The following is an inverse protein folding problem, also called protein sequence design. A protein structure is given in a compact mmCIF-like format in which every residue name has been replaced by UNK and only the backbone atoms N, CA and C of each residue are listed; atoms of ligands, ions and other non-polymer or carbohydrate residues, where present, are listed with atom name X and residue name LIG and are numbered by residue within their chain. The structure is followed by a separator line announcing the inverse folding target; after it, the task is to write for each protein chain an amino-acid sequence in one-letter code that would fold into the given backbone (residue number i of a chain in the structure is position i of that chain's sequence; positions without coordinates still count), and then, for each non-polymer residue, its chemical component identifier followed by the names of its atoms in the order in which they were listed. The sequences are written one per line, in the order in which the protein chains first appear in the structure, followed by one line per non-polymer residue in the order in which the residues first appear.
data_IF_639838528899
#
_entry.id   IF_639838528899
#
_cell.length_a   1.000
_cell.length_b   1.000
_cell.length_c   1.000
_cell.angle_alpha   90.00
_cell.angle_beta   90.00
_cell.angle_gamma   90.00
#
_symmetry.space_group_name_H-M   'P 1'
#
loop_
_entity.id
_entity.type
_entity.pdbx_description
1 polymer ?
#
# COMPACT_ATOMS: atom_id res chain seq x y z
N UNK A 1 -18.00 24.44 -12.51
CA UNK A 1 -17.73 24.42 -10.76
C UNK A 1 -16.49 23.25 -9.89
N UNK A 2 -15.25 23.59 -9.59
CA UNK A 2 -14.09 22.15 -9.81
C UNK A 2 -13.27 23.06 -9.70
N UNK A 3 -13.17 23.85 -8.71
CA UNK A 3 -11.79 24.44 -8.75
C UNK A 3 -11.09 24.80 -6.85
N UNK A 4 -12.16 24.18 -5.66
CA UNK A 4 -11.50 24.55 -4.43
C UNK A 4 -10.36 23.09 -4.19
N UNK A 5 -10.83 22.18 -4.59
CA UNK A 5 -9.74 21.09 -4.05
C UNK A 5 -8.83 20.54 -4.60
N UNK A 6 -8.36 20.60 -5.99
CA UNK A 6 -6.75 20.74 -6.12
C UNK A 6 -5.89 21.84 -5.64
N UNK A 7 -6.50 23.04 -5.71
CA UNK A 7 -5.43 23.84 -5.43
C UNK A 7 -4.80 23.86 -3.49
N UNK A 8 -5.77 23.10 -2.91
CA UNK A 8 -5.63 22.58 -1.42
C UNK A 8 -4.64 21.11 -1.31
N UNK A 9 -4.84 20.16 -2.15
CA UNK A 9 -3.97 19.54 -2.09
C UNK A 9 -2.49 19.87 -2.37
N UNK A 10 -2.57 20.77 -3.69
CA UNK A 10 -1.03 21.47 -4.01
C UNK A 10 -0.54 22.30 -3.13
N UNK A 11 -1.19 22.47 -2.06
CA UNK A 11 0.01 23.43 -0.81
C UNK A 11 0.01 22.01 0.42
N UNK A 12 -0.71 21.14 0.65
CA UNK A 12 -0.24 19.85 1.06
C UNK A 12 0.81 19.07 0.82
N UNK A 13 1.07 18.89 -0.59
CA UNK A 13 2.26 18.38 -1.29
C UNK A 13 3.71 19.18 -1.49
N UNK A 14 3.69 20.41 -1.37
CA UNK A 14 4.64 21.68 -1.35
C UNK A 14 5.14 21.56 0.60
N UNK A 15 4.44 21.22 1.49
CA UNK A 15 4.43 21.20 2.58
C UNK A 15 5.34 20.19 2.98
N UNK A 16 4.63 18.87 2.93
CA UNK A 16 5.12 17.93 3.50
C UNK A 16 6.51 17.36 2.65
N UNK A 17 6.71 17.63 1.87
CA UNK A 17 8.02 18.04 1.26
C UNK A 17 9.08 19.06 1.72
N UNK A 18 8.51 19.76 2.14
CA UNK A 18 9.45 20.74 2.73
C UNK A 18 9.73 20.30 4.25
N UNK A 19 8.62 19.82 4.90
CA UNK A 19 8.99 18.65 6.28
C UNK A 19 9.98 18.03 6.59
N UNK A 20 10.05 17.52 5.39
CA UNK A 20 10.77 16.26 4.87
C UNK A 20 12.12 16.34 4.80
N UNK A 21 12.42 17.74 4.07
CA UNK A 21 13.68 18.63 4.20
C UNK A 21 14.32 18.81 5.58
N UNK A 22 13.65 19.27 6.22
CA UNK A 22 14.19 20.14 7.43
C UNK A 22 14.24 19.16 8.28
N UNK A 23 13.38 17.77 8.36
CA UNK A 23 13.57 16.53 9.22
C UNK A 23 15.11 16.29 8.63
N UNK A 24 15.76 16.29 7.66
CA UNK A 24 16.84 15.36 6.92
C UNK A 24 17.53 16.49 7.20
N UNK A 25 17.96 17.75 7.12
CA UNK A 25 18.72 18.81 7.40
C UNK A 25 18.93 18.49 8.49
N UNK A 26 18.08 18.07 9.61
CA UNK A 26 18.64 18.31 11.11
C UNK A 26 18.99 16.79 11.42
N UNK A 27 18.57 15.77 10.51
CA UNK A 27 19.15 14.50 10.85
C UNK A 27 20.97 14.11 10.38
N UNK A 28 21.57 14.89 9.68
CA UNK A 28 22.31 14.70 9.16
C UNK A 28 23.60 15.02 10.21
N UNK A 29 23.71 16.27 10.68
CA UNK A 29 24.25 16.65 12.20
C UNK A 29 24.31 15.54 12.99
N UNK A 30 22.63 15.48 13.81
CA UNK A 30 21.91 14.14 15.12
C UNK A 30 23.27 12.85 14.40
N UNK A 31 23.26 12.60 13.28
CA UNK A 31 23.97 11.19 12.75
C UNK A 31 25.91 11.22 12.76
N UNK A 32 25.71 12.35 12.44
CA UNK A 32 27.43 12.76 12.78
C UNK A 32 28.22 12.25 13.98
N UNK A 33 27.52 12.56 15.22
CA UNK A 33 27.82 12.33 16.51
C UNK A 33 27.73 10.98 16.64
N UNK A 34 27.58 9.85 15.93
CA UNK A 34 27.46 8.39 16.38
C UNK A 34 29.01 7.99 16.27
N UNK A 35 29.27 6.91 17.11
CA UNK A 35 30.42 6.42 17.66
C UNK A 35 31.55 5.80 15.71
N UNK A 36 32.19 5.56 15.86
CA UNK A 36 33.05 5.69 14.43
C UNK A 36 32.68 3.59 14.35
N UNK A 37 32.49 3.32 14.96
CA UNK A 37 32.24 1.87 14.39
C UNK A 37 30.54 1.68 14.20
N UNK A 38 29.67 2.29 14.41
CA UNK A 38 28.23 2.39 13.99
C UNK A 38 28.32 3.03 12.88
N UNK A 39 29.16 4.28 12.26
CA UNK A 39 28.46 4.74 11.40
C UNK A 39 28.51 4.50 9.65
N UNK A 40 29.14 3.04 9.90
CA UNK A 40 28.62 2.03 9.05
C UNK A 40 27.45 0.60 8.99
N UNK A 41 27.19 0.94 9.87
CA UNK A 41 25.58 0.18 9.90
C UNK A 41 24.39 1.20 10.35
N UNK A 42 24.17 1.20 11.54
CA UNK A 42 22.67 1.94 11.76
C UNK A 42 22.63 3.60 11.33
N UNK A 43 23.93 4.42 11.41
CA UNK A 43 24.35 5.80 10.27
C UNK A 43 23.65 5.81 8.95
N UNK A 44 24.18 4.96 8.57
CA UNK A 44 24.28 4.14 6.95
C UNK A 44 22.34 3.89 6.99
N UNK A 45 22.12 2.99 7.59
CA UNK A 45 20.59 2.27 7.51
C UNK A 45 19.37 3.80 7.83
N UNK A 46 19.71 4.81 8.72
CA UNK A 46 19.25 5.83 8.60
C UNK A 46 19.00 6.66 7.64
N UNK A 47 20.49 7.00 7.09
CA UNK A 47 20.32 7.80 5.71
C UNK A 47 19.56 7.49 4.36
N UNK A 48 19.83 6.07 4.36
CA UNK A 48 18.93 5.34 3.23
C UNK A 48 17.84 5.65 3.41
N UNK A 49 17.25 5.22 5.08
CA UNK A 49 15.50 5.23 4.87
C UNK A 49 15.09 6.95 4.95
N UNK A 50 16.30 7.68 5.45
CA UNK A 50 15.94 9.17 4.85
C UNK A 50 15.36 9.78 3.33
N UNK A 51 16.54 8.79 2.30
CA UNK A 51 16.97 9.09 1.25
C UNK A 51 15.31 8.56 0.70
N UNK A 52 14.99 7.39 1.19
CA UNK A 52 13.97 6.28 0.16
C UNK A 52 12.86 7.35 0.58
N UNK A 53 12.56 8.07 2.12
CA UNK A 53 11.36 8.95 2.29
C UNK A 53 11.16 10.16 1.37
N UNK A 54 12.04 11.28 1.07
CA UNK A 54 11.99 11.95 0.52
C UNK A 54 12.25 11.46 -1.17
N UNK A 55 12.70 10.25 -1.69
CA UNK A 55 12.39 10.22 -3.17
C UNK A 55 10.80 9.84 -3.29
N UNK A 56 9.98 8.32 -2.10
CA UNK A 56 8.66 8.37 -2.03
C UNK A 56 7.75 9.65 -2.01
N UNK A 57 8.06 10.80 -1.03
CA UNK A 57 7.37 12.48 -1.02
C UNK A 57 7.15 12.97 -2.91
N UNK A 58 8.58 12.76 -3.12
CA UNK A 58 8.59 13.65 -4.76
C UNK A 58 7.92 12.49 -5.34
N UNK A 59 7.78 10.76 -5.28
CA UNK A 59 7.22 10.37 -6.38
C UNK A 59 5.65 10.69 -6.30
N UNK A 60 5.30 10.65 -5.10
CA UNK A 60 3.72 11.21 -4.54
C UNK A 60 3.43 12.49 -5.12
N UNK A 61 3.77 13.55 -5.34
CA UNK A 61 3.97 14.75 -5.29
C UNK A 61 3.28 14.88 -6.98
N UNK A 62 4.58 14.29 -7.96
CA UNK A 62 4.51 14.29 -9.35
C UNK A 62 3.32 12.77 -10.08
N UNK A 63 2.43 13.10 -9.29
CA UNK A 63 0.83 12.29 -9.28
C UNK A 63 1.82 11.04 -10.16
N UNK A 64 2.89 10.57 -9.82
CA UNK A 64 2.83 8.54 -10.05
C UNK A 64 2.05 7.90 -9.37
N UNK A 65 1.71 8.13 -8.68
CA UNK A 65 0.91 7.39 -7.43
C UNK A 65 0.27 6.26 -7.47
N UNK A 66 0.89 5.05 -7.66
CA UNK A 66 0.13 3.75 -6.67
C UNK A 66 -0.14 3.53 -6.05
N UNK A 67 -0.95 3.22 -5.41
CA UNK A 67 -1.44 2.76 -4.11
C UNK A 67 -0.06 2.54 -2.88
N UNK A 68 0.39 1.35 -3.67
CA UNK A 68 2.07 0.86 -3.21
C UNK A 68 3.07 1.75 -2.42
N UNK A 69 2.95 2.96 -3.19
CA UNK A 69 4.25 4.48 -3.18
C UNK A 69 3.62 4.83 -1.72
N UNK A 70 2.61 5.25 -1.51
CA UNK A 70 2.53 5.71 0.10
C UNK A 70 2.19 4.79 1.47
N UNK A 71 2.36 3.48 0.72
CA UNK A 71 2.40 2.03 2.24
C UNK A 71 4.02 1.96 1.74
N UNK A 72 4.85 2.31 1.00
CA UNK A 72 6.58 2.61 1.37
C UNK A 72 6.79 3.90 2.06
N UNK A 73 6.28 4.63 1.49
CA UNK A 73 6.28 5.66 2.42
C UNK A 73 6.13 5.62 3.96
N UNK A 74 5.00 5.12 4.37
CA UNK A 74 4.45 4.97 5.74
C UNK A 74 5.48 4.26 6.45
N UNK A 75 5.71 2.95 5.73
CA UNK A 75 6.58 2.13 6.09
C UNK A 75 7.91 2.61 6.59
N UNK A 76 8.69 3.14 5.49
CA UNK A 76 9.83 3.24 5.63
C UNK A 76 9.85 4.51 6.85
N UNK A 77 8.73 5.86 7.23
CA UNK A 77 8.85 6.74 7.67
C UNK A 77 8.52 5.86 9.66
N UNK A 78 7.93 4.80 9.72
CA UNK A 78 8.00 3.84 10.63
C UNK A 78 8.95 3.46 11.39
N UNK A 79 9.76 2.68 10.26
CA UNK A 79 11.30 2.19 10.04
C UNK A 79 12.07 3.46 10.81
N UNK A 80 11.78 4.54 10.07
CA UNK A 80 12.92 5.77 10.86
C UNK A 80 12.87 6.17 12.02
N UNK A 81 11.19 5.79 13.00
CA UNK A 81 11.15 6.07 14.05
C UNK A 81 11.65 5.22 14.93
N UNK A 82 11.76 3.88 14.62
CA UNK A 82 12.45 2.77 15.35
C UNK A 82 13.64 3.43 15.34
N UNK A 83 14.32 3.59 14.07
CA UNK A 83 15.73 3.60 14.61
C UNK A 83 16.37 4.38 15.20
N UNK A 84 15.26 5.46 14.88
CA UNK A 84 15.53 7.06 15.99
C UNK A 84 15.48 6.63 17.33
N UNK A 85 14.82 5.69 17.95
CA UNK A 85 14.50 5.03 19.10
C UNK A 85 15.99 4.21 19.37
N UNK A 86 15.96 3.11 18.88
CA UNK A 86 17.37 2.39 18.62
C UNK A 86 18.15 2.99 19.39
N UNK A 87 18.99 4.62 18.20
CA UNK A 87 20.31 5.45 18.40
C UNK A 87 19.86 6.18 19.91
N UNK A 88 18.52 6.87 20.28
CA UNK A 88 18.63 6.88 21.93
C UNK A 88 19.15 5.52 22.84
N UNK A 89 18.57 4.33 22.74
CA UNK A 89 18.39 3.35 23.84
C UNK A 89 19.94 3.30 23.62
N UNK A 90 20.75 3.12 22.38
CA UNK A 90 22.54 3.03 22.57
C UNK A 90 23.15 4.24 22.61
N UNK A 91 22.04 5.06 23.43
CA UNK A 91 22.96 6.06 23.78
C UNK A 91 23.69 7.24 23.00
N UNK A 92 23.36 6.73 21.37
CA UNK A 92 24.48 7.34 20.59
C UNK A 92 23.15 8.69 19.69
N UNK A 93 22.34 9.27 20.46
CA UNK A 93 21.40 9.95 20.61
C UNK A 93 21.02 11.04 21.22
N UNK A 94 21.68 12.16 22.09
CA UNK A 94 21.02 12.63 23.46
C UNK A 94 19.15 12.84 24.07
N UNK A 95 19.24 13.03 24.50
CA UNK A 95 17.85 13.10 24.84
C UNK A 95 16.83 14.60 24.12
N UNK A 96 17.36 15.54 24.34
CA UNK A 96 16.82 16.63 23.73
C UNK A 96 17.34 16.66 22.08
N UNK A 97 17.84 15.71 21.57
CA UNK A 97 18.27 15.47 20.28
C UNK A 97 17.12 14.71 19.55
N UNK A 98 16.93 13.70 20.16
CA UNK A 98 15.89 12.65 19.87
C UNK A 98 14.38 13.01 20.22
N UNK A 99 13.74 13.84 21.21
CA UNK A 99 12.70 14.68 21.04
C UNK A 99 12.36 15.38 20.02
N UNK A 100 13.25 16.02 19.57
CA UNK A 100 13.06 16.90 18.63
C UNK A 100 13.14 16.08 17.00
N UNK A 101 13.61 14.90 17.03
CA UNK A 101 13.63 14.69 15.48
C UNK A 101 12.60 13.16 15.55
N UNK A 102 12.11 12.79 16.63
CA UNK A 102 10.86 11.64 16.75
C UNK A 102 9.83 12.53 16.86
N UNK A 103 9.62 14.38 17.22
CA UNK A 103 8.76 15.06 16.92
C UNK A 103 8.84 15.33 15.65
N UNK A 104 9.40 15.58 14.79
CA UNK A 104 9.46 15.62 13.25
C UNK A 104 9.06 14.14 12.41
N UNK A 105 9.71 13.48 12.54
CA UNK A 105 9.05 11.72 12.11
C UNK A 105 8.00 11.70 12.54
N UNK A 106 6.95 12.14 13.91
CA UNK A 106 5.82 11.98 14.12
C UNK A 106 4.85 13.19 13.24
N UNK A 107 5.24 14.19 13.32
CA UNK A 107 4.11 15.01 12.11
C UNK A 107 4.49 14.68 10.55
N UNK A 108 5.65 14.41 10.16
CA UNK A 108 5.18 13.61 8.65
C UNK A 108 4.65 12.51 8.65
N UNK A 109 4.01 11.64 9.95
CA UNK A 109 3.56 10.08 9.86
C UNK A 109 2.36 10.93 9.73
N UNK A 110 1.98 12.21 10.18
CA UNK A 110 0.13 12.37 10.31
C UNK A 110 -0.10 13.02 9.27
N UNK A 111 0.95 13.86 8.49
CA UNK A 111 0.50 14.41 7.11
C UNK A 111 0.64 12.99 6.29
N UNK A 112 1.68 11.96 6.63
CA UNK A 112 1.38 10.75 5.27
C UNK A 112 0.01 10.12 5.21
N UNK A 113 -0.55 9.67 6.98
CA UNK A 113 -1.67 9.38 7.30
C UNK A 113 -2.80 9.80 6.64
N UNK A 114 -3.01 11.48 6.81
CA UNK A 114 -3.88 12.39 5.87
C UNK A 114 -4.10 11.83 4.04
N UNK A 115 -2.51 11.73 3.65
CA UNK A 115 -2.60 11.35 2.38
C UNK A 115 -3.29 10.01 1.88
N UNK A 116 -2.97 9.07 2.78
CA UNK A 116 -3.46 8.25 2.44
C UNK A 116 -4.88 7.73 2.65
N UNK A 117 -5.44 8.30 3.53
CA UNK A 117 -6.80 8.39 3.00
C UNK A 117 -7.51 9.60 2.43
N UNK A 118 -7.15 10.68 2.13
CA UNK A 118 -7.09 11.43 0.66
C UNK A 118 -7.20 10.15 -0.53
N UNK A 119 -6.16 9.89 -0.40
CA UNK A 119 -5.95 8.58 -1.84
C UNK A 119 -6.72 8.06 -1.49
N UNK A 120 -7.49 7.27 -0.47
CA UNK A 120 -8.30 6.13 -0.29
C UNK A 120 -10.01 6.42 -0.77
N UNK A 121 -10.32 7.82 -0.32
CA UNK A 121 -11.47 8.21 -0.48
C UNK A 121 -11.58 8.66 -1.78
N UNK A 122 -10.60 9.40 -2.83
CA UNK A 122 -10.93 9.70 -4.18
C UNK A 122 -10.56 8.43 -4.70
N UNK A 123 -10.55 7.32 -4.78
CA UNK A 123 -10.68 6.02 -5.83
C UNK A 123 -12.08 5.48 -5.67
N UNK A 124 -13.35 5.92 -6.09
CA UNK A 124 -14.29 4.82 -6.39
C UNK A 124 -13.54 3.58 -6.59
N UNK A 125 -14.48 3.19 -5.51
CA UNK A 125 -14.21 1.74 -5.49
C UNK A 125 -13.57 0.95 -6.32
N UNK A 126 -12.23 0.94 -6.62
CA UNK A 126 -11.54 -0.36 -8.03
C UNK A 126 -11.86 -1.37 -7.21
N UNK A 127 -12.42 -2.47 -7.36
CA UNK A 127 -12.22 -4.06 -7.07
C UNK A 127 -11.27 -4.56 -5.81
N UNK A 128 -10.78 -4.51 -4.59
CA UNK A 128 -10.35 -5.36 -4.28
C UNK A 128 -10.44 -6.89 -4.93
N UNK A 129 -9.45 -7.15 -5.34
CA UNK A 129 -8.83 -8.25 -5.55
C UNK A 129 -8.27 -8.47 -3.99
N UNK A 130 -8.17 -9.34 -3.36
CA UNK A 130 -6.96 -9.64 -2.19
C UNK A 130 -6.70 -11.01 -2.89
N UNK A 131 -5.60 -10.40 -2.56
CA UNK A 131 -4.33 -10.97 -2.82
C UNK A 131 -4.13 -12.53 -1.72
N UNK A 132 -4.14 -13.60 -2.28
CA UNK A 132 -4.08 -14.86 -1.64
C UNK A 132 -2.58 -14.84 -0.33
N UNK A 133 -3.13 -15.73 0.70
CA UNK A 133 -1.88 -15.83 1.93
C UNK A 133 -0.74 -16.87 1.77
N UNK A 134 0.03 -16.27 1.75
CA UNK A 134 1.50 -17.19 2.13
C UNK A 134 1.72 -18.25 1.93
N UNK A 135 0.67 -19.63 0.90
CA UNK A 135 1.12 -20.82 1.12
C UNK A 135 1.28 -21.36 -0.16
N UNK A 136 1.35 -20.25 -1.57
CA UNK A 136 1.43 -21.39 -2.93
C UNK A 136 3.39 -21.72 -2.81
N UNK A 137 3.43 -22.74 -2.62
CA UNK A 137 4.34 -24.02 -3.21
C UNK A 137 4.34 -23.63 -4.97
N UNK A 138 5.73 -23.01 -5.28
CA UNK A 138 5.46 -23.26 -7.20
C UNK A 138 6.00 -24.71 -7.62
N UNK A 139 5.39 -25.37 -8.35
CA UNK A 139 6.44 -25.66 -9.94
C UNK A 139 5.10 -25.95 -11.06
N UNK A 140 5.59 -25.24 -12.11
CA UNK A 140 4.99 -25.42 -13.22
C UNK A 140 4.25 -24.64 -14.18
N UNK A 141 5.15 -23.70 -14.91
CA UNK A 141 4.47 -22.99 -16.15
C UNK A 141 4.25 -23.76 -17.34
N UNK A 142 2.71 -23.73 -18.13
CA UNK A 142 2.51 -23.37 -19.37
C UNK A 142 1.77 -22.92 -19.76
N UNK A 143 1.62 -22.26 -20.92
CA UNK A 143 0.52 -21.14 -21.24
C UNK A 143 -0.34 -21.52 -22.22
N UNK A 144 -0.77 -20.33 -22.37
CA UNK A 144 -1.12 -19.81 -23.70
C UNK A 144 -3.07 -20.78 -24.55
N UNK A 145 -3.97 -20.34 -24.74
CA UNK A 145 -4.79 -21.07 -25.71
C UNK A 145 -6.48 -20.40 -24.97
N UNK A 146 -7.12 -19.36 -25.76
CA UNK A 146 -8.75 -18.90 -26.04
C UNK A 146 -9.19 -19.12 -24.52
N UNK A 147 -9.15 -18.01 -24.24
CA UNK A 147 -10.28 -17.52 -23.12
C UNK A 147 -12.14 -17.60 -23.65
N UNK A 148 -12.10 -18.84 -23.92
CA UNK A 148 -13.79 -18.93 -23.89
C UNK A 148 -14.55 -18.70 -22.77
N UNK A 149 -15.25 -17.07 -22.63
CA UNK A 149 -16.09 -16.64 -21.39
C UNK A 149 -17.54 -17.27 -21.88
N UNK A 150 -17.60 -17.79 -20.56
CA UNK A 150 -18.99 -18.14 -20.93
C UNK A 150 -20.00 -17.26 -19.65
N UNK A 151 -21.65 -17.49 -20.14
CA UNK A 151 -22.29 -16.17 -19.16
C UNK A 151 -23.17 -17.07 -18.09
N UNK A 152 -23.30 -16.91 -16.96
CA UNK A 152 -24.00 -17.79 -16.07
C UNK A 152 -25.64 -17.47 -16.27
N UNK A 153 -26.26 -18.15 -16.37
CA UNK A 153 -28.47 -18.04 -16.48
C UNK A 153 -28.67 -17.41 -15.35
N UNK A 154 -28.41 -17.69 -13.99
CA UNK A 154 -28.49 -16.93 -12.95
C UNK A 154 -28.55 -15.54 -12.60
N UNK A 155 -27.46 -14.99 -13.17
CA UNK A 155 -26.91 -13.69 -12.54
C UNK A 155 -26.39 -13.03 -13.58
N UNK A 156 -26.14 -13.82 -15.36
CA UNK A 156 -25.17 -13.09 -16.03
C UNK A 156 -23.49 -12.67 -15.51
N UNK A 157 -23.39 -13.31 -14.66
CA UNK A 157 -21.88 -13.30 -14.50
C UNK A 157 -20.99 -13.89 -15.49
N UNK A 158 -19.96 -13.40 -15.85
CA UNK A 158 -18.86 -14.05 -16.39
C UNK A 158 -18.44 -15.66 -15.98
N UNK A 159 -18.13 -16.24 -16.56
CA UNK A 159 -17.56 -17.95 -15.75
C UNK A 159 -16.77 -18.68 -16.50
N UNK A 160 -15.36 -18.56 -16.34
CA UNK A 160 -14.39 -19.58 -17.07
C UNK A 160 -15.39 -20.96 -17.10
N UNK A 161 -14.72 -21.68 -18.41
CA UNK A 161 -15.39 -23.46 -19.01
C UNK A 161 -15.26 -24.44 -18.03
N UNK A 162 -14.22 -24.25 -17.03
CA UNK A 162 -14.66 -25.34 -15.67
C UNK A 162 -15.70 -25.38 -15.03
N UNK A 163 -16.24 -23.88 -14.92
CA UNK A 163 -17.12 -23.19 -13.82
C UNK A 163 -18.74 -23.58 -14.31
N UNK A 164 -18.49 -23.54 -16.41
CA UNK A 164 -19.72 -24.18 -16.98
C UNK A 164 -19.80 -25.62 -17.16
N UNK A 165 -18.88 -26.23 -17.33
CA UNK A 165 -18.77 -27.83 -17.39
C UNK A 165 -19.13 -28.35 -15.96
N UNK A 166 -18.66 -28.35 -14.98
CA UNK A 166 -19.02 -28.86 -13.41
C UNK A 166 -20.75 -28.32 -13.42
N UNK A 167 -20.83 -27.39 -13.08
CA UNK A 167 -22.51 -26.88 -13.63
C UNK A 167 -23.61 -27.59 -14.20
N UNK A 168 -23.28 -27.74 -15.75
CA UNK A 168 -23.73 -28.55 -16.72
C UNK A 168 -23.98 -30.09 -16.27
N UNK A 169 -23.25 -30.40 -15.53
CA UNK A 169 -22.96 -31.47 -15.22
C UNK A 169 -23.71 -31.83 -14.42
N UNK A 170 -23.97 -30.73 -13.26
CA UNK A 170 -24.16 -31.62 -11.76
C UNK A 170 -25.36 -31.22 -11.46
N UNK A 171 -26.13 -29.62 -12.31
CA UNK A 171 -27.52 -29.05 -12.25
C UNK A 171 -27.95 -28.75 -13.34
N UNK A 172 -27.36 -29.10 -14.39
CA UNK A 172 -28.31 -29.17 -15.70
C UNK A 172 -28.38 -27.60 -16.62
N UNK A 173 -27.56 -26.58 -15.91
CA UNK A 173 -27.78 -25.58 -16.33
C UNK A 173 -26.39 -24.61 -15.87
N UNK A 174 -25.86 -23.92 -16.78
CA UNK A 174 -24.82 -22.55 -16.90
C UNK A 174 -24.60 -21.80 -15.73
N UNK A 175 -24.67 -21.90 -14.43
CA UNK A 175 -24.74 -21.24 -13.00
C UNK A 175 -22.80 -21.20 -12.92
N UNK A 176 -22.27 -19.71 -12.02
CA UNK A 176 -21.38 -19.36 -11.46
C UNK A 176 -21.72 -19.79 -10.02
N UNK A 177 -20.54 -20.14 -8.94
CA UNK A 177 -20.45 -20.66 -8.34
C UNK A 177 -21.58 -19.92 -7.23
N UNK A 178 -21.67 -18.94 -7.10
CA UNK A 178 -22.50 -18.37 -6.13
C UNK A 178 -24.02 -18.57 -6.58
N UNK A 179 -24.35 -18.91 -7.38
CA UNK A 179 -25.31 -19.51 -8.04
C UNK A 179 -25.84 -20.55 -7.83
N UNK A 180 -24.96 -21.42 -8.03
CA UNK A 180 -24.68 -23.34 -7.86
C UNK A 180 -24.86 -23.18 -5.86
N UNK A 181 -24.63 -22.84 -5.83
CA UNK A 181 -24.48 -22.49 -4.25
C UNK A 181 -26.28 -21.82 -3.64
N UNK A 182 -26.95 -20.89 -3.82
CA UNK A 182 -28.11 -20.45 -4.08
C UNK A 182 -29.62 -22.16 -4.53
N UNK A 183 -29.07 -22.45 -5.76
CA UNK A 183 -29.61 -23.76 -6.30
C UNK A 183 -29.60 -24.42 -5.40
N UNK A 184 -28.58 -24.93 -4.82
CA UNK A 184 -28.57 -26.12 -3.57
C UNK A 184 -29.03 -25.90 -2.44
N UNK A 185 -29.26 -24.62 -2.21
CA UNK A 185 -30.38 -24.04 -0.87
C UNK A 185 -31.80 -24.17 -1.32
N UNK A 186 -32.34 -24.11 -3.01
CA UNK A 186 -33.27 -24.02 -3.03
C UNK A 186 -34.01 -22.66 -3.39
N UNK A 187 -33.16 -21.82 -3.19
CA UNK A 187 -33.29 -19.75 -3.37
C UNK A 187 -33.16 -19.75 -5.33
N UNK A 188 -33.30 -20.71 -5.90
CA UNK A 188 -32.97 -20.13 -7.03
C UNK A 188 -34.22 -21.07 -7.88
N UNK A 189 -35.14 -20.54 -7.85
CA UNK A 189 -36.51 -21.30 -8.47
C UNK A 189 -35.89 -22.30 -10.12
N UNK A 190 -36.76 -23.20 -10.26
CA UNK A 190 -36.72 -24.28 -11.08
C UNK A 190 -37.53 -23.24 -12.50
N UNK A 191 -37.27 -22.32 -13.09
CA UNK A 191 -37.85 -21.57 -13.82
C UNK A 191 -37.38 -22.20 -15.10
N UNK A 192 -38.11 -21.86 -16.46
CA UNK A 192 -38.82 -23.21 -17.10
C UNK A 192 -38.57 -24.87 -17.22
#
# INVERSE_FOLDING_TARGET
MTDSNDTKNSKETLIIQQKVYDMIMYAYPAIEQFPKSQKFSLAQDMKKCLDAIMRYVIAANKKYTKKTTLQELDIENEALKIYIRMAFELGYLPPKKYEIWSGMAVEVGKMIGGWIKAARDSQPMQGIDKQPDSSERVPGQVGIGDDETFTCSGCGATIAKVVKEYSEKNMGRVLCRKCQNKFRRGELGNGP
#
